data_IF_355579703095
#
_entry.id   IF_355579703095
#
_cell.length_a   1.000
_cell.length_b   1.000
_cell.length_c   1.000
_cell.angle_alpha   90.00
_cell.angle_beta   90.00
_cell.angle_gamma   90.00
#
_symmetry.space_group_name_H-M   'P 1'
#
loop_
_entity.id
_entity.type
_entity.pdbx_description
1 polymer ?
#
# COMPACT_ATOMS: atom_id res chain seq x y z
N UNK A 1 10.54 10.29 1.95
CA UNK A 1 10.96 8.51 2.91
C UNK A 1 9.24 8.01 2.86
N UNK A 2 9.14 6.75 2.96
CA UNK A 2 7.86 6.15 3.42
C UNK A 2 7.69 5.97 4.82
N UNK A 3 6.58 5.89 5.56
CA UNK A 3 6.00 5.95 6.40
C UNK A 3 4.35 5.60 6.81
N UNK A 4 4.52 4.50 7.77
CA UNK A 4 3.88 3.73 8.45
C UNK A 4 2.71 4.54 10.05
N UNK A 5 1.89 4.02 9.65
CA UNK A 5 1.10 4.45 11.27
C UNK A 5 0.78 3.01 12.19
N UNK A 6 1.37 2.95 13.05
CA UNK A 6 1.78 1.48 13.91
C UNK A 6 -0.04 1.36 14.70
N UNK A 7 -0.17 0.19 14.19
CA UNK A 7 -1.47 -0.42 14.59
C UNK A 7 -2.64 -0.09 14.01
N UNK A 8 -2.59 1.26 12.87
CA UNK A 8 -3.41 1.18 12.08
C UNK A 8 -4.67 0.16 11.34
N UNK A 9 -3.35 -0.67 10.73
CA UNK A 9 -4.59 -1.87 10.49
C UNK A 9 -5.40 -2.77 11.09
N UNK A 10 -5.36 -2.67 12.26
CA UNK A 10 -6.44 -3.28 13.67
C UNK A 10 -8.32 -2.38 13.49
N UNK A 11 -7.75 -1.12 13.07
CA UNK A 11 -9.15 -0.23 13.17
C UNK A 11 -10.07 -0.73 11.92
N UNK A 12 -11.04 0.20 11.47
CA UNK A 12 -12.10 0.42 10.29
C UNK A 12 -10.79 0.69 9.42
N UNK A 13 -11.85 0.79 8.21
CA UNK A 13 -11.46 1.07 6.76
C UNK A 13 -11.60 2.55 7.14
N UNK A 14 -10.54 3.41 6.96
CA UNK A 14 -11.09 4.93 7.35
C UNK A 14 -11.96 5.64 5.59
N UNK A 15 -12.80 6.35 5.79
CA UNK A 15 -13.52 7.09 4.78
C UNK A 15 -12.13 7.62 3.96
N UNK A 16 -12.15 7.36 2.81
CA UNK A 16 -11.07 7.56 1.73
C UNK A 16 -11.38 8.93 1.04
N UNK A 17 -11.52 10.10 0.77
CA UNK A 17 -11.90 11.04 -0.07
C UNK A 17 -10.85 11.94 -1.11
N UNK A 18 -11.09 12.10 -1.98
CA UNK A 18 -10.79 13.09 -2.81
C UNK A 18 -10.34 14.44 -2.46
N UNK A 19 -8.99 15.25 -2.42
CA UNK A 19 -8.71 16.24 -2.41
C UNK A 19 -9.03 17.14 -3.27
N UNK A 20 -9.07 16.72 -4.30
CA UNK A 20 -8.97 17.23 -5.65
C UNK A 20 -10.05 16.86 -6.61
N UNK A 21 -11.12 17.41 -7.28
CA UNK A 21 -12.00 16.74 -7.64
C UNK A 21 -11.36 16.37 -9.57
N UNK A 22 -10.65 17.25 -9.78
CA UNK A 22 -9.27 16.84 -11.44
C UNK A 22 -8.57 15.47 -10.67
N UNK A 23 -8.31 15.00 -9.59
CA UNK A 23 -7.25 13.97 -9.22
C UNK A 23 -7.84 13.03 -8.92
N UNK A 24 -9.57 12.07 -9.39
CA UNK A 24 -9.93 11.21 -8.34
C UNK A 24 -9.24 10.01 -7.78
N UNK A 25 -8.58 9.77 -8.46
CA UNK A 25 -7.69 8.20 -7.91
C UNK A 25 -6.56 9.20 -6.27
N UNK A 26 -6.53 10.12 -6.35
CA UNK A 26 -5.90 10.67 -5.03
C UNK A 26 -6.14 10.71 -3.87
N UNK A 27 -7.01 9.58 -3.29
CA UNK A 27 -7.73 9.68 -2.03
C UNK A 27 -6.64 9.05 -0.95
N UNK A 28 -7.18 9.98 0.18
CA UNK A 28 -6.63 10.43 1.15
C UNK A 28 -7.68 10.26 2.36
N UNK A 29 -7.55 9.54 3.33
CA UNK A 29 -8.11 9.91 4.43
C UNK A 29 -8.33 11.45 5.39
N UNK A 30 -9.54 11.83 5.97
CA UNK A 30 -9.22 13.05 6.35
C UNK A 30 -8.59 13.10 7.68
N UNK A 31 -7.42 14.38 7.35
CA UNK A 31 -6.38 14.44 8.60
C UNK A 31 -6.44 14.10 9.90
N UNK A 32 -8.05 14.88 10.48
CA UNK A 32 -8.06 14.52 11.61
C UNK A 32 -8.47 12.96 12.24
N UNK A 33 -8.86 11.87 11.14
CA UNK A 33 -8.34 10.61 12.00
C UNK A 33 -7.49 9.87 11.40
N UNK A 34 -5.86 10.83 11.21
CA UNK A 34 -5.10 11.02 11.53
C UNK A 34 -4.27 10.81 12.48
N UNK A 35 -3.97 9.78 13.45
CA UNK A 35 -3.40 9.65 14.69
C UNK A 35 -1.24 10.20 13.93
N UNK A 36 -0.66 11.34 13.89
CA UNK A 36 0.47 11.49 13.21
C UNK A 36 1.22 10.90 14.47
N UNK A 37 0.81 10.64 15.91
CA UNK A 37 1.96 10.50 16.83
C UNK A 37 2.33 9.09 16.33
N UNK A 38 1.62 8.30 15.90
CA UNK A 38 2.03 6.94 15.80
C UNK A 38 2.99 6.60 14.42
N UNK A 39 3.02 7.71 13.78
CA UNK A 39 3.86 7.66 12.56
C UNK A 39 5.74 6.57 12.80
N UNK A 40 5.93 5.85 11.70
CA UNK A 40 7.07 5.43 12.11
C UNK A 40 7.79 5.44 10.89
N UNK A 41 9.25 5.67 10.26
CA UNK A 41 9.60 6.00 9.08
C UNK A 41 10.47 4.45 9.03
N UNK A 42 9.85 4.22 7.72
CA UNK A 42 10.28 2.57 6.96
C UNK A 42 11.34 2.77 6.54
N UNK A 43 12.27 2.96 7.69
CA UNK A 43 14.21 3.01 7.10
C UNK A 43 14.36 1.28 6.22
N UNK A 44 15.13 1.40 5.14
CA UNK A 44 15.63 0.38 4.55
C UNK A 44 16.88 0.56 3.62
N UNK A 45 17.57 -0.48 3.94
CA UNK A 45 18.85 -0.40 2.61
C UNK A 45 18.34 -0.95 2.04
N UNK A 46 19.61 -0.91 0.52
CA UNK A 46 19.32 -1.10 -0.98
C UNK A 46 19.19 -2.61 -0.41
N UNK A 47 17.97 -3.03 -1.38
CA UNK A 47 17.52 -4.74 -1.15
C UNK A 47 16.83 -5.09 -0.15
N UNK A 48 16.65 -4.05 0.85
CA UNK A 48 15.59 -4.44 2.15
C UNK A 48 14.11 -4.05 1.63
N UNK A 49 13.60 -5.04 2.23
CA UNK A 49 12.03 -5.45 1.77
C UNK A 49 11.51 -4.84 3.12
N UNK A 50 10.13 -4.13 2.95
CA UNK A 50 9.20 -3.57 4.14
C UNK A 50 7.95 -4.16 3.66
N UNK A 51 7.23 -4.83 4.68
CA UNK A 51 5.61 -5.49 4.54
C UNK A 51 5.20 -5.15 5.17
N UNK A 52 3.95 -4.32 4.84
CA UNK A 52 2.66 -3.60 5.77
C UNK A 52 1.82 -4.62 5.52
N UNK A 53 0.70 -4.22 6.60
CA UNK A 53 -0.36 -4.92 6.26
C UNK A 53 -1.68 -4.36 5.35
N UNK A 54 -2.53 -5.15 4.19
CA UNK A 54 -3.27 -4.19 3.41
C UNK A 54 -4.08 -3.20 3.90
N UNK A 55 -4.44 -2.97 4.85
CA UNK A 55 -4.96 -2.05 5.80
C UNK A 55 -4.02 -0.54 6.64
N UNK A 56 -2.80 -1.25 6.73
CA UNK A 56 -1.62 -0.20 7.04
C UNK A 56 -1.74 0.80 6.32
N UNK A 57 -2.78 2.12 7.07
CA UNK A 57 -1.88 3.75 6.83
C UNK A 57 -0.15 3.90 6.45
N UNK A 58 0.01 4.48 5.46
CA UNK A 58 1.24 4.63 5.13
C UNK A 58 1.37 5.98 4.02
N UNK A 59 2.20 6.30 3.91
CA UNK A 59 2.88 7.73 3.07
C UNK A 59 3.75 7.72 2.76
N UNK A 60 3.74 8.16 1.78
CA UNK A 60 5.38 8.70 0.69
C UNK A 60 5.99 10.02 1.01
N UNK A 61 6.82 10.43 2.08
CA UNK A 61 7.13 11.57 1.71
C UNK A 61 8.24 11.82 0.92
N UNK A 62 7.99 13.21 0.25
CA UNK A 62 9.10 13.73 -0.18
C UNK A 62 10.31 13.83 -0.19
N UNK A 63 11.36 13.41 -1.24
CA UNK A 63 12.93 13.47 -1.11
C UNK A 63 13.48 14.31 -1.45
N UNK A 64 13.57 14.94 -0.28
CA UNK A 64 14.88 15.80 -0.26
C UNK A 64 16.10 15.58 -0.38
N UNK A 65 16.59 14.47 -0.87
CA UNK A 65 18.11 14.54 -1.33
C UNK A 65 18.42 14.68 -2.39
N UNK A 66 19.88 14.71 -2.98
CA UNK A 66 19.97 15.09 -3.86
C UNK A 66 20.84 13.47 -4.90
N UNK A 67 19.67 12.30 -4.59
CA UNK A 67 20.15 10.99 -4.84
C UNK A 67 18.51 10.32 -5.53
N UNK A 68 18.34 10.22 -6.28
CA UNK A 68 17.07 9.48 -7.18
C UNK A 68 16.61 7.91 -5.89
N UNK A 69 15.77 8.33 -5.54
CA UNK A 69 14.83 6.73 -4.98
C UNK A 69 14.42 5.81 -5.47
N UNK A 70 14.43 4.96 -5.80
CA UNK A 70 13.42 3.56 -6.52
C UNK A 70 12.82 2.62 -5.30
N UNK A 71 12.31 2.47 -5.41
CA UNK A 71 11.19 1.11 -4.76
C UNK A 71 10.24 0.73 -5.84
N UNK A 72 10.27 -0.59 -5.55
CA UNK A 72 9.07 -1.35 -6.32
C UNK A 72 8.10 -1.75 -5.22
N UNK A 73 7.17 -0.87 -5.16
CA UNK A 73 5.99 -0.95 -3.59
C UNK A 73 4.71 -1.71 -4.25
N UNK A 74 4.28 -1.70 -5.68
CA UNK A 74 3.14 -2.28 -6.37
C UNK A 74 2.85 -3.92 -6.11
N UNK A 75 3.63 -4.75 -5.11
CA UNK A 75 3.27 -6.23 -4.80
C UNK A 75 2.26 -6.29 -3.73
N UNK A 76 1.67 -7.29 -4.12
CA UNK A 76 0.32 -7.81 -3.31
C UNK A 76 1.15 -9.08 -2.98
N UNK A 77 0.49 -9.51 -2.14
CA UNK A 77 0.46 -11.31 -1.88
C UNK A 77 -0.28 -11.31 -0.80
N UNK A 78 -1.68 -12.08 -1.67
CA UNK A 78 -2.48 -12.70 -0.89
C UNK A 78 -2.70 -14.22 -0.76
N UNK A 79 -3.59 -15.15 -0.07
CA UNK A 79 -3.43 -15.94 0.14
C UNK A 79 -4.13 -17.14 -0.97
N UNK A 80 -4.42 -18.62 -1.14
CA UNK A 80 -4.80 -18.92 -2.15
C UNK A 80 -6.25 -19.14 -2.22
N UNK A 81 -6.64 -18.66 -0.62
CA UNK A 81 -7.64 -18.40 -0.28
C UNK A 81 -8.98 -17.15 -0.12
N UNK A 82 -8.00 -16.51 -0.91
CA UNK A 82 -8.52 -14.55 -0.86
C UNK A 82 -9.53 -14.54 -1.79
N UNK A 83 -10.85 -14.15 -1.78
CA UNK A 83 -11.66 -13.47 -2.42
C UNK A 83 -11.64 -12.50 -2.89
N UNK A 84 -12.37 -11.99 -3.60
CA UNK A 84 -12.80 -10.20 -4.15
C UNK A 84 -13.88 -10.31 -4.84
N UNK A 85 -14.64 -9.57 -4.19
CA UNK A 85 -16.26 -8.53 -4.09
C UNK A 85 -16.53 -8.08 -5.61
N UNK A 86 -15.45 -7.52 -5.74
CA UNK A 86 -15.47 -6.51 -7.21
C UNK A 86 -14.92 -7.03 -8.37
N UNK A 87 -14.15 -8.60 -8.51
CA UNK A 87 -13.68 -9.20 -9.48
C UNK A 87 -12.21 -8.48 -10.10
N UNK A 88 -11.65 -8.01 -9.05
CA UNK A 88 -10.29 -7.08 -8.89
C UNK A 88 -8.93 -7.98 -9.30
N UNK A 89 -9.34 -9.08 -8.60
CA UNK A 89 -8.67 -9.79 -9.04
C UNK A 89 -8.31 -11.22 -10.08
N UNK A 90 -9.41 -10.89 -10.68
CA UNK A 90 -9.72 -12.08 -12.10
C UNK A 90 -8.44 -10.86 -12.70
N UNK A 91 -8.30 -9.95 -12.88
CA UNK A 91 -6.79 -9.38 -13.68
C UNK A 91 -5.89 -9.60 -13.13
N UNK A 92 -5.61 -10.42 -12.20
CA UNK A 92 -4.47 -10.54 -11.18
C UNK A 92 -3.37 -11.25 -11.95
N UNK A 93 -2.00 -10.53 -11.67
CA UNK A 93 -0.81 -10.73 -13.04
C UNK A 93 -0.52 -12.24 -12.71
N UNK A 94 -1.05 -13.01 -11.66
CA UNK A 94 -0.84 -14.30 -11.18
C UNK A 94 -1.86 -15.56 -11.84
N UNK A 95 -2.96 -14.69 -12.42
CA UNK A 95 -4.11 -15.53 -13.20
C UNK A 95 -3.56 -15.43 -14.94
N UNK A 96 -2.40 -14.75 -14.87
CA UNK A 96 -2.04 -14.71 -16.55
C UNK A 96 -1.67 -15.76 -16.87
N UNK A 97 -2.12 -16.30 -18.75
CA UNK A 97 -2.31 -17.72 -19.26
C UNK A 97 -0.95 -17.81 -19.54
N UNK A 98 0.33 -17.00 -19.27
CA UNK A 98 1.79 -17.02 -19.31
C UNK A 98 2.32 -17.53 -18.09
N UNK A 99 1.63 -17.29 -16.86
CA UNK A 99 2.30 -17.93 -15.42
C UNK A 99 2.00 -19.10 -15.36
N UNK A 100 3.22 -19.76 -14.11
CA UNK A 100 3.16 -21.39 -14.17
C UNK A 100 1.99 -21.46 -13.38
N UNK A 101 1.31 -22.37 -13.39
CA UNK A 101 -0.41 -22.75 -12.64
C UNK A 101 0.69 -23.60 -11.16
N UNK A 102 0.64 -22.80 -10.33
CA UNK A 102 0.71 -23.53 -8.92
C UNK A 102 0.54 -24.61 -8.59
N UNK A 103 1.14 -25.83 -8.81
CA UNK A 103 1.26 -27.15 -8.75
C UNK A 103 0.50 -27.67 -7.19
N UNK A 104 -0.82 -28.17 -6.87
CA UNK A 104 -0.87 -28.59 -5.32
C UNK A 104 -0.25 -29.64 -4.93
#
# INVERSE_FOLDING_TARGET
>A
MSALYYSSHKGPILPHETLDPDEPYNLVPPPELIDLSKEALAIVNKGGVVFHHSQTLHTSHRNESDRWRRGYDATHWASAQTTSENSTIDSAYFNRDDFPAMQS
#
